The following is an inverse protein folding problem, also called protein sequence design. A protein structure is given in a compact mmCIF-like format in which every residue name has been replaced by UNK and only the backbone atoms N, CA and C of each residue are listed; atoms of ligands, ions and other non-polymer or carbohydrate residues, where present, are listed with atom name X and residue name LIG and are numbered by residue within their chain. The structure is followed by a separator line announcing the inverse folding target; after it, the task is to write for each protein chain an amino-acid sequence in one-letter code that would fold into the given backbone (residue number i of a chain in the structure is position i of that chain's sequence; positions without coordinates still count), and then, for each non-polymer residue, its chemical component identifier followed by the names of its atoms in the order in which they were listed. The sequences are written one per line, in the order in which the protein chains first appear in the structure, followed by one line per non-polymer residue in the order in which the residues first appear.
data_IF_870999122107
#
_entry.id   IF_870999122107
#
_cell.length_a   1.000
_cell.length_b   1.000
_cell.length_c   1.000
_cell.angle_alpha   90.00
_cell.angle_beta   90.00
_cell.angle_gamma   90.00
#
_symmetry.space_group_name_H-M   'P 1'
#
loop_
_entity.id
_entity.type
_entity.pdbx_description
1 polymer ?
#
# COMPACT_ATOMS: atom_id res chain seq x y z
N UNK A 1 11.02 34.14 -12.67
CA UNK A 1 11.05 32.64 -12.61
C UNK A 1 9.88 32.70 -11.29
N UNK A 2 8.98 31.78 -11.70
CA UNK A 2 8.19 31.02 -10.66
C UNK A 2 8.68 30.03 -9.90
N UNK A 3 9.30 30.12 -8.57
CA UNK A 3 9.27 28.82 -7.88
C UNK A 3 7.88 28.20 -7.66
N UNK A 4 8.22 26.86 -7.96
CA UNK A 4 7.27 25.62 -8.08
C UNK A 4 6.70 25.51 -6.55
N UNK A 5 5.67 26.11 -6.75
CA UNK A 5 4.22 25.99 -5.50
C UNK A 5 4.90 24.86 -4.25
N UNK A 6 4.89 25.23 -3.25
CA UNK A 6 5.20 24.37 -2.36
C UNK A 6 3.92 23.10 -2.30
N UNK A 7 4.59 21.97 -2.70
CA UNK A 7 3.49 20.81 -2.21
C UNK A 7 2.31 20.94 -1.05
N UNK A 8 1.21 20.81 -1.37
CA UNK A 8 0.49 20.44 0.06
C UNK A 8 0.41 19.65 0.70
N UNK A 9 1.26 19.87 2.35
CA UNK A 9 1.92 18.55 2.95
C UNK A 9 0.18 17.88 3.32
N UNK A 10 -0.31 16.79 2.93
CA UNK A 10 -1.23 15.78 3.26
C UNK A 10 -0.56 15.27 4.34
N UNK A 11 -2.15 15.50 5.58
CA UNK A 11 -1.30 14.78 6.20
C UNK A 11 -2.54 13.29 6.36
N UNK A 12 -2.19 11.92 6.49
CA UNK A 12 -2.92 10.80 6.30
C UNK A 12 -3.23 10.47 8.31
N UNK A 13 -4.40 9.92 8.45
CA UNK A 13 -4.61 9.48 9.81
C UNK A 13 -5.04 8.16 9.85
N UNK A 14 -4.08 7.40 9.79
CA UNK A 14 -4.62 5.54 9.73
C UNK A 14 -5.48 5.13 10.36
N UNK A 15 -5.88 5.65 11.48
CA UNK A 15 -7.41 5.33 12.45
C UNK A 15 -9.00 5.45 11.53
N UNK A 16 -8.14 7.21 11.27
CA UNK A 16 -9.57 7.59 10.15
C UNK A 16 -9.80 6.83 9.12
N UNK A 17 -9.09 6.82 8.40
CA UNK A 17 -8.59 6.32 6.76
C UNK A 17 -9.48 4.25 7.06
N UNK A 18 -9.01 3.63 7.89
CA UNK A 18 -9.61 2.64 8.06
C UNK A 18 -10.85 2.56 8.85
N UNK A 19 -11.53 3.65 9.06
CA UNK A 19 -12.81 3.65 9.67
C UNK A 19 -13.70 4.74 8.73
N UNK A 20 -12.81 4.96 7.61
CA UNK A 20 -14.06 6.11 6.92
C UNK A 20 -13.68 5.63 5.58
N UNK A 21 -12.71 4.86 4.71
CA UNK A 21 -12.01 4.62 3.61
C UNK A 21 -12.27 3.40 3.53
N UNK A 22 -12.88 2.10 4.05
CA UNK A 22 -12.67 0.63 3.49
C UNK A 22 -13.02 0.23 2.24
N UNK A 23 -14.00 1.00 1.67
CA UNK A 23 -14.43 0.93 0.13
C UNK A 23 -12.93 0.75 -0.63
N UNK A 24 -11.79 1.58 -0.36
CA UNK A 24 -10.43 1.41 -1.03
C UNK A 24 -9.75 -0.11 -0.93
N UNK A 25 -9.68 -0.54 0.33
CA UNK A 25 -9.27 -1.59 0.40
C UNK A 25 -10.19 -2.89 1.04
N UNK A 26 -11.25 -2.88 0.46
CA UNK A 26 -12.20 -4.09 1.01
C UNK A 26 -11.95 -5.09 -0.35
N UNK A 27 -12.64 -6.43 0.22
CA UNK A 27 -12.59 -7.64 -0.63
C UNK A 27 -13.29 -7.71 -1.41
N UNK A 28 -14.36 -6.92 -1.61
CA UNK A 28 -15.71 -6.94 -2.48
C UNK A 28 -15.08 -5.82 -3.78
N UNK A 29 -14.77 -4.98 -3.23
CA UNK A 29 -14.30 -3.68 -4.38
C UNK A 29 -12.31 -3.86 -5.19
N UNK A 30 -11.85 -4.70 -4.53
CA UNK A 30 -10.13 -4.99 -4.48
C UNK A 30 -10.38 -6.00 -5.49
N UNK A 31 -11.44 -7.25 -5.24
CA UNK A 31 -11.50 -9.12 -5.80
C UNK A 31 -11.15 -8.51 -7.64
N UNK A 32 -11.57 -7.59 -8.29
CA UNK A 32 -11.14 -7.69 -9.43
C UNK A 32 -9.61 -7.12 -9.83
N UNK A 33 -9.23 -6.33 -8.89
CA UNK A 33 -7.73 -6.33 -9.21
C UNK A 33 -6.69 -7.25 -9.05
N UNK A 34 -7.31 -8.29 -8.04
CA UNK A 34 -6.58 -9.71 -7.52
C UNK A 34 -6.71 -10.70 -8.91
N UNK A 35 -7.66 -10.27 -9.56
CA UNK A 35 -8.00 -11.53 -10.72
C UNK A 35 -7.22 -10.83 -11.72
N UNK A 36 -7.19 -9.57 -12.15
CA UNK A 36 -6.34 -9.38 -13.56
C UNK A 36 -4.76 -9.22 -13.18
N UNK A 37 -4.23 -9.07 -12.23
CA UNK A 37 -3.31 -9.08 -11.11
C UNK A 37 -2.88 -10.64 -11.51
N UNK A 38 -3.66 -11.19 -11.33
CA UNK A 38 -3.15 -12.91 -11.52
C UNK A 38 -1.32 -13.35 -10.32
N UNK A 39 -1.40 -12.84 -9.16
CA UNK A 39 -0.19 -13.03 -8.47
C UNK A 39 0.31 -15.04 -8.38
N UNK A 40 1.61 -14.69 -8.75
CA UNK A 40 1.92 -16.29 -8.81
C UNK A 40 2.70 -16.15 -7.03
N UNK A 41 2.90 -17.94 -6.67
CA UNK A 41 3.95 -18.04 -5.92
C UNK A 41 5.32 -17.71 -6.69
N UNK A 42 6.04 -16.91 -5.44
CA UNK A 42 7.62 -16.94 -5.47
C UNK A 42 7.58 -15.41 -6.54
N UNK A 43 6.21 -14.69 -7.12
CA UNK A 43 6.58 -13.97 -7.45
C UNK A 43 6.98 -12.17 -6.74
N UNK A 44 7.63 -11.68 -7.17
CA UNK A 44 8.03 -10.28 -6.48
C UNK A 44 7.23 -9.00 -6.55
N UNK A 45 6.85 -8.33 -5.84
CA UNK A 45 5.91 -7.31 -6.35
C UNK A 45 5.93 -5.63 -5.26
N UNK A 46 5.67 -5.35 -6.16
CA UNK A 46 6.10 -3.42 -5.37
C UNK A 46 4.35 -2.79 -5.21
N UNK A 47 3.98 -3.04 -4.08
CA UNK A 47 2.68 -1.77 -3.56
C UNK A 47 2.70 -0.52 -3.67
N UNK A 48 2.71 0.14 -4.31
CA UNK A 48 2.66 1.74 -4.67
C UNK A 48 1.39 2.59 -3.75
N UNK A 49 1.75 3.51 -2.94
CA UNK A 49 0.81 3.96 -2.19
C UNK A 49 -0.05 2.70 -1.15
N UNK A 50 0.70 1.68 -0.53
CA UNK A 50 0.55 0.23 0.28
C UNK A 50 -0.36 1.12 1.40
N UNK A 51 -1.00 2.42 1.67
CA UNK A 51 -1.92 2.83 2.72
C UNK A 51 -1.04 2.05 3.95
N UNK A 52 -2.15 1.49 4.55
CA UNK A 52 -2.48 0.58 6.04
C UNK A 52 -1.89 -0.83 5.52
N UNK A 53 -1.69 -1.10 4.47
CA UNK A 53 -1.03 -2.59 3.92
C UNK A 53 -2.15 -3.90 4.19
N UNK A 54 -2.59 -3.75 4.00
CA UNK A 54 -4.36 -5.03 3.97
C UNK A 54 -4.24 -5.49 2.68
N UNK A 55 -4.14 -4.80 1.31
CA UNK A 55 -3.81 -5.56 -0.28
C UNK A 55 -2.44 -6.35 0.08
N UNK A 56 -1.32 -5.20 0.39
CA UNK A 56 0.33 -5.77 0.33
C UNK A 56 0.41 -7.07 1.18
N UNK A 57 -0.32 -7.14 2.20
CA UNK A 57 -0.42 -8.54 3.30
C UNK A 57 -1.14 -9.70 2.64
N UNK A 58 -2.29 -9.34 1.89
CA UNK A 58 -3.05 -10.01 0.33
C UNK A 58 -2.38 -10.91 -0.12
N UNK A 59 -1.68 -10.15 -1.12
CA UNK A 59 -0.65 -9.90 -2.21
C UNK A 59 0.43 -11.16 -1.83
N UNK A 60 1.23 -10.73 -0.43
CA UNK A 60 1.98 -11.79 0.35
C UNK A 60 1.76 -13.00 0.49
N UNK A 61 0.37 -13.32 0.77
CA UNK A 61 -0.11 -14.67 1.07
C UNK A 61 -0.09 -15.35 -0.66
N UNK A 62 -0.69 -14.60 -1.58
CA UNK A 62 -0.72 -14.68 -2.63
C UNK A 62 0.53 -15.87 -2.97
N UNK A 63 1.33 -14.66 -3.23
CA UNK A 63 2.99 -15.01 -3.76
C UNK A 63 3.68 -16.05 -2.73
N UNK A 64 2.97 -16.32 -1.26
CA UNK A 64 3.94 -17.22 -0.88
C UNK A 64 5.82 -16.86 -0.02
N UNK A 65 5.83 -17.61 0.71
CA UNK A 65 7.54 -17.74 2.00
C UNK A 65 8.38 -17.41 0.60
N UNK A 66 8.42 -17.82 -0.68
CA UNK A 66 9.30 -17.72 -1.82
C UNK A 66 9.40 -16.87 -2.17
N UNK A 67 8.15 -16.19 -2.08
CA UNK A 67 7.73 -14.58 -3.36
C UNK A 67 7.90 -13.69 -2.19
N UNK A 68 7.98 -12.39 -2.63
CA UNK A 68 8.26 -10.96 -1.51
C UNK A 68 7.41 -9.81 -2.27
N UNK A 69 6.48 -9.49 -1.16
CA UNK A 69 5.65 -7.77 -1.27
C UNK A 69 6.61 -6.84 -1.10
N UNK A 70 6.71 -5.39 -1.11
CA UNK A 70 7.20 -4.65 -0.80
C UNK A 70 6.35 -3.32 -0.92
N UNK A 71 6.08 -2.99 0.42
CA UNK A 71 4.92 -2.10 0.64
C UNK A 71 5.67 -0.33 0.41
N UNK A 72 5.36 0.30 0.06
CA UNK A 72 5.79 1.63 -0.55
C UNK A 72 4.72 2.81 -0.08
N UNK A 73 5.03 3.27 0.56
CA UNK A 73 3.76 4.74 0.71
C UNK A 73 4.85 6.31 1.23
N UNK A 74 4.34 7.43 0.86
CA UNK A 74 5.08 8.53 1.04
C UNK A 74 4.44 8.83 2.14
N UNK A 75 3.50 8.87 2.53
CA UNK A 75 2.67 9.59 4.29
C UNK A 75 3.44 8.28 5.11
N UNK A 76 4.37 8.74 6.00
CA UNK A 76 5.12 7.90 7.14
C UNK A 76 4.44 7.42 8.06
N UNK A 77 2.92 8.03 8.30
CA UNK A 77 1.85 7.49 9.52
C UNK A 77 0.87 6.20 8.87
N UNK A 78 0.94 5.96 7.43
CA UNK A 78 0.56 4.99 6.78
C UNK A 78 1.65 3.68 6.88
N UNK A 79 2.66 3.92 7.00
CA UNK A 79 4.10 2.78 6.77
C UNK A 79 3.55 1.91 8.27
N UNK A 80 3.02 2.54 8.94
CA UNK A 80 3.75 1.87 10.33
C UNK A 80 2.66 0.72 11.00
N UNK A 81 2.07 0.20 10.54
CA UNK A 81 0.95 -0.97 10.95
C UNK A 81 0.89 -2.18 10.59
N UNK A 82 2.14 -2.50 9.52
CA UNK A 82 2.31 -4.03 8.69
C UNK A 82 3.63 -4.05 9.16
N UNK A 83 4.31 -5.35 8.53
CA UNK A 83 5.67 -6.26 8.63
C UNK A 83 5.58 -6.28 7.09
N UNK A 84 5.48 -5.90 6.27
CA UNK A 84 6.41 -5.91 4.93
C UNK A 84 7.76 -5.19 5.13
N UNK A 85 8.82 -5.57 4.19
CA UNK A 85 9.35 -4.51 4.04
C UNK A 85 9.00 -3.10 3.57
N UNK A 86 9.45 -1.94 4.69
CA UNK A 86 8.88 -1.07 4.32
C UNK A 86 9.62 0.05 4.10
N UNK A 87 9.55 0.79 2.75
CA UNK A 87 10.85 2.15 2.85
C UNK A 87 9.88 3.03 2.66
N UNK A 88 10.29 3.81 3.01
CA UNK A 88 9.67 5.43 3.41
C UNK A 88 10.64 6.00 2.17
N UNK A 89 10.06 7.01 1.15
CA UNK A 89 10.64 7.73 -0.13
C UNK A 89 10.63 8.83 0.71
N UNK A 90 11.42 9.36 1.68
CA UNK A 90 12.01 11.23 2.11
C UNK A 90 12.48 11.23 0.87
N UNK A 91 11.26 12.59 -0.27
CA UNK A 91 11.54 13.50 -0.63
C UNK A 91 11.85 14.40 -0.33
#
# INVERSE_FOLDING_TARGET
MIEPSATPKYTWYPALYNSSAPFVYSDENTKPLFALLSARPGEQIVDMGCGTGELTQRLQELVGEEGLVMGVDASESMASIHSAQFFSMLI
#
